data_IF_343875788480
#
_entry.id   IF_343875788480
#
_cell.length_a   1.000
_cell.length_b   1.000
_cell.length_c   1.000
_cell.angle_alpha   90.00
_cell.angle_beta   90.00
_cell.angle_gamma   90.00
#
_symmetry.space_group_name_H-M   'P 1'
#
loop_
_entity.id
_entity.type
_entity.pdbx_description
1 polymer ?
#
# COMPACT_ATOMS: atom_id res chain seq x y z
N UNK A 1 4.78 -6.48 -22.15
CA UNK A 1 4.66 -5.70 -22.50
C UNK A 1 5.42 -4.57 -22.29
N UNK A 2 5.51 -2.99 -22.93
CA UNK A 2 6.01 -2.05 -22.22
C UNK A 2 5.15 -1.05 -21.73
N UNK A 3 5.37 -1.13 -20.34
CA UNK A 3 4.18 -0.43 -19.82
C UNK A 3 5.04 0.52 -19.00
N UNK A 4 5.02 2.13 -19.70
CA UNK A 4 5.54 3.62 -19.31
C UNK A 4 4.01 3.99 -18.99
N UNK A 5 4.31 5.16 -18.00
CA UNK A 5 3.09 6.12 -17.19
C UNK A 5 2.52 7.17 -18.34
N UNK A 6 1.39 6.46 -18.87
CA UNK A 6 0.17 6.91 -19.59
C UNK A 6 0.56 6.18 -20.81
N UNK A 7 1.32 5.02 -21.11
CA UNK A 7 2.00 4.24 -22.55
C UNK A 7 0.61 3.47 -22.62
N UNK A 8 0.57 3.11 -23.84
CA UNK A 8 -0.33 1.74 -24.24
C UNK A 8 0.02 0.36 -23.56
N UNK A 9 -0.64 0.02 -23.60
CA UNK A 9 -0.50 -2.21 -23.04
C UNK A 9 -0.40 -2.02 -24.49
N UNK A 10 0.47 -3.14 -24.49
CA UNK A 10 0.71 -3.52 -26.18
C UNK A 10 -0.44 -4.16 -26.79
N UNK A 11 -1.20 -4.89 -26.15
CA UNK A 11 -2.08 -5.66 -27.03
C UNK A 11 -3.23 -5.14 -27.13
N UNK A 12 -3.57 -4.02 -26.55
CA UNK A 12 -5.23 -3.15 -26.49
C UNK A 12 -5.37 -1.93 -26.66
N UNK A 13 -4.49 -0.90 -27.46
CA UNK A 13 -4.08 0.55 -27.36
C UNK A 13 -4.75 1.29 -26.63
N UNK A 14 -4.91 0.69 -25.06
CA UNK A 14 -5.75 1.53 -24.40
C UNK A 14 -4.63 1.87 -23.28
N UNK A 15 -4.68 3.14 -22.71
CA UNK A 15 -3.36 3.63 -21.70
C UNK A 15 -3.81 2.47 -20.29
N UNK A 16 -2.45 2.59 -19.72
CA UNK A 16 -2.71 1.80 -18.71
C UNK A 16 -3.84 2.40 -17.66
N UNK A 17 -3.84 3.66 -17.62
CA UNK A 17 -4.24 4.66 -16.35
C UNK A 17 -6.16 4.57 -16.69
N UNK A 18 -6.01 4.25 -18.47
CA UNK A 18 -7.64 4.50 -19.18
C UNK A 18 -8.42 2.86 -18.09
N UNK A 19 -7.16 2.21 -18.38
CA UNK A 19 -7.32 0.56 -17.87
C UNK A 19 -7.61 0.09 -16.67
N UNK A 20 -7.27 0.90 -15.68
CA UNK A 20 -7.07 0.89 -14.20
C UNK A 20 -8.31 1.43 -13.58
N UNK A 21 -9.08 2.76 -14.20
CA UNK A 21 -10.18 3.28 -13.91
C UNK A 21 -11.25 2.79 -14.52
N UNK A 22 -11.30 2.33 -15.80
CA UNK A 22 -12.08 1.72 -15.76
C UNK A 22 -12.36 -0.21 -15.42
N UNK A 23 -11.46 -0.52 -15.26
CA UNK A 23 -11.67 -1.98 -14.07
C UNK A 23 -11.98 -1.37 -12.95
N UNK A 24 -11.74 -0.52 -11.87
CA UNK A 24 -11.67 0.29 -10.82
C UNK A 24 -13.28 0.46 -10.76
N UNK A 25 -13.59 1.29 -11.69
CA UNK A 25 -14.97 1.86 -11.43
C UNK A 25 -16.42 0.12 -12.09
N UNK A 26 -16.00 -0.73 -13.03
CA UNK A 26 -16.53 -1.90 -12.79
C UNK A 26 -16.86 -3.25 -11.77
N UNK A 27 -15.56 -2.77 -10.92
CA UNK A 27 -15.42 -3.38 -9.44
C UNK A 27 -16.43 -2.03 -8.33
N UNK A 28 -16.81 -0.97 -9.20
CA UNK A 28 -17.84 -0.39 -8.23
C UNK A 28 -17.12 0.63 -7.17
N UNK A 29 -15.89 0.59 -7.58
CA UNK A 29 -14.99 1.56 -6.83
C UNK A 29 -14.64 2.81 -7.52
N UNK A 30 -14.38 3.99 -6.82
CA UNK A 30 -14.01 5.66 -7.45
C UNK A 30 -12.78 5.22 -8.31
N UNK A 31 -12.78 5.99 -10.07
CA UNK A 31 -12.21 5.78 -10.67
C UNK A 31 -10.23 6.19 -9.81
N UNK A 32 -9.66 5.74 -10.53
CA UNK A 32 -8.20 6.13 -9.82
C UNK A 32 -7.75 7.56 -9.82
N UNK A 33 -7.93 8.29 -10.99
CA UNK A 33 -7.69 9.29 -11.70
C UNK A 33 -8.44 10.51 -11.28
N UNK A 34 -9.74 9.85 -10.59
CA UNK A 34 -11.10 10.83 -10.24
C UNK A 34 -10.88 11.48 -9.03
N UNK A 35 -11.05 13.07 -9.17
CA UNK A 35 -10.51 14.04 -8.08
C UNK A 35 -11.91 13.90 -7.08
N UNK A 36 -11.94 13.27 -5.94
CA UNK A 36 -12.51 13.17 -5.13
C UNK A 36 -12.80 14.25 -4.35
N UNK A 37 -11.57 15.44 -4.33
CA UNK A 37 -11.81 16.26 -3.60
C UNK A 37 -11.76 17.59 -3.73
N UNK A 38 -11.91 18.66 -3.09
CA UNK A 38 -12.63 20.09 -3.80
C UNK A 38 -11.32 20.70 -3.92
N UNK A 39 -10.66 21.52 -4.71
CA UNK A 39 -9.20 22.08 -4.78
C UNK A 39 -8.90 23.07 -3.50
N UNK A 40 -9.74 23.23 -2.70
CA UNK A 40 -9.18 24.12 -1.10
C UNK A 40 -8.94 23.01 -0.16
N UNK A 41 -9.73 21.75 -0.04
CA UNK A 41 -9.39 20.53 0.52
C UNK A 41 -7.84 20.13 0.22
N UNK A 42 -7.65 20.33 -0.85
CA UNK A 42 -6.15 19.72 -1.83
C UNK A 42 -4.86 20.93 -1.11
N UNK A 43 -5.46 22.10 -1.29
CA UNK A 43 -4.69 23.21 -1.14
C UNK A 43 -4.12 23.01 0.61
N UNK A 44 -4.93 22.92 1.48
CA UNK A 44 -5.22 23.06 2.69
C UNK A 44 -4.54 21.47 3.08
N UNK A 45 -4.38 20.53 2.72
CA UNK A 45 -3.98 19.12 3.07
C UNK A 45 -2.36 19.50 2.76
N UNK A 46 -2.35 20.24 1.30
CA UNK A 46 -0.90 20.26 0.63
C UNK A 46 -0.04 21.61 1.78
N UNK A 47 -0.63 22.30 2.38
CA UNK A 47 -0.68 23.19 3.12
C UNK A 47 0.24 22.76 4.69
N UNK A 48 -0.75 21.75 4.78
CA UNK A 48 -0.87 21.18 6.30
C UNK A 48 0.40 20.33 6.32
N UNK A 49 -0.01 19.46 5.38
CA UNK A 49 1.43 18.62 5.52
C UNK A 49 3.01 19.54 4.95
N UNK A 50 3.30 20.58 4.26
CA UNK A 50 4.17 20.89 4.14
C UNK A 50 4.48 21.82 5.49
N UNK A 51 3.96 21.95 6.08
CA UNK A 51 4.18 23.13 7.31
C UNK A 51 4.62 22.10 8.62
N UNK A 52 3.68 21.20 8.39
CA UNK A 52 3.71 20.58 10.04
C UNK A 52 5.07 19.21 9.83
N UNK A 53 5.81 18.92 8.29
CA UNK A 53 6.94 18.37 8.14
C UNK A 53 8.25 19.19 8.36
N UNK A 54 7.83 20.43 8.20
CA UNK A 54 9.13 21.55 8.53
C UNK A 54 9.38 21.38 10.30
N UNK A 55 8.00 21.22 10.80
CA UNK A 55 8.04 21.71 12.38
C UNK A 55 8.65 20.10 13.00
N UNK A 56 8.72 19.15 12.10
CA UNK A 56 8.97 17.74 12.98
C UNK A 56 10.03 17.92 13.75
N UNK A 57 10.45 17.88 15.11
CA UNK A 57 11.61 17.89 15.93
C UNK A 57 12.84 16.94 15.73
N UNK A 58 12.39 15.91 15.39
CA UNK A 58 12.99 14.79 14.70
C UNK A 58 13.64 15.15 13.41
N UNK A 59 13.11 15.52 12.54
CA UNK A 59 14.05 16.42 11.50
C UNK A 59 14.88 17.48 11.58
N UNK A 60 14.43 18.50 12.57
CA UNK A 60 15.20 19.78 12.52
C UNK A 60 16.31 19.43 13.49
N UNK A 61 16.50 18.32 14.67
CA UNK A 61 17.71 17.88 15.31
C UNK A 61 18.77 17.19 14.23
N UNK A 62 18.79 16.71 13.34
CA UNK A 62 19.93 16.46 12.17
C UNK A 62 20.31 17.39 11.54
N UNK A 63 20.39 18.65 11.32
CA UNK A 63 20.52 19.93 11.29
C UNK A 63 21.53 20.63 12.09
N UNK A 64 21.22 20.03 13.55
CA UNK A 64 22.29 20.22 14.52
C UNK A 64 22.98 19.38 14.94
N UNK A 65 22.92 18.07 14.76
CA UNK A 65 23.87 17.19 14.09
C UNK A 65 25.16 17.28 13.11
N UNK A 66 25.04 17.89 12.42
CA UNK A 66 26.26 18.09 11.40
C UNK A 66 27.31 18.84 11.62
N UNK A 67 28.48 18.84 11.29
CA UNK A 67 29.77 19.14 11.80
C UNK A 67 29.80 20.88 11.03
N UNK A 68 29.15 20.96 10.08
CA UNK A 68 29.18 22.61 9.70
C UNK A 68 28.30 22.92 8.70
N UNK A 69 27.70 23.87 8.78
CA UNK A 69 26.44 24.25 7.89
C UNK A 69 26.38 24.36 6.07
N UNK A 70 27.88 24.08 5.20
CA UNK A 70 28.20 23.27 4.29
C UNK A 70 27.32 22.21 4.05
N UNK A 71 28.27 21.14 5.10
CA UNK A 71 27.58 19.94 5.11
C UNK A 71 26.09 19.30 5.61
N UNK A 72 25.08 20.45 6.02
CA UNK A 72 23.69 20.78 6.22
C UNK A 72 23.11 20.51 5.19
N UNK A 73 23.56 22.12 4.11
CA UNK A 73 22.39 21.68 3.06
C UNK A 73 23.31 21.05 1.69
N UNK A 74 24.32 20.37 1.80
CA UNK A 74 25.06 19.13 0.99
C UNK A 74 23.92 18.00 1.66
N UNK A 75 23.73 18.04 2.49
CA UNK A 75 23.09 16.42 2.71
C UNK A 75 21.61 16.90 2.45
N UNK A 76 20.90 18.48 3.12
CA UNK A 76 19.48 18.76 2.66
C UNK A 76 19.50 18.39 0.43
N UNK A 77 20.57 19.01 -0.17
CA UNK A 77 20.66 18.58 -1.47
C UNK A 77 19.95 16.98 -1.59
N UNK A 78 21.01 16.21 -1.14
CA UNK A 78 20.35 14.74 -1.36
C UNK A 78 19.45 14.24 -1.03
N UNK A 79 18.79 14.78 0.20
CA UNK A 79 17.90 14.82 0.66
C UNK A 79 16.31 14.93 -0.75
N UNK A 80 16.42 15.79 -1.31
CA UNK A 80 15.27 16.18 -1.70
C UNK A 80 15.58 15.34 -3.72
N UNK A 81 16.90 15.46 -3.71
CA UNK A 81 16.67 14.66 -5.02
C UNK A 81 16.28 13.22 -4.79
N UNK A 82 16.39 12.99 -3.43
CA UNK A 82 15.91 11.19 -3.41
C UNK A 82 14.03 11.43 -2.59
N UNK A 83 13.90 12.29 -2.42
CA UNK A 83 12.10 12.82 -2.51
C UNK A 83 11.99 12.80 -3.45
N UNK A 84 12.68 13.91 -4.09
CA UNK A 84 11.97 13.95 -5.80
C UNK A 84 11.68 12.59 -6.25
N UNK A 85 12.28 11.89 -6.74
CA UNK A 85 12.75 10.47 -7.21
C UNK A 85 11.37 9.57 -6.73
N UNK A 86 11.41 9.70 -5.27
CA UNK A 86 10.29 8.70 -4.28
C UNK A 86 9.18 9.23 -5.20
N UNK A 87 8.77 10.51 -4.70
CA UNK A 87 7.63 11.08 -4.95
C UNK A 87 6.94 10.99 -6.79
N UNK A 88 7.92 11.07 -7.78
CA UNK A 88 8.13 11.01 -9.17
C UNK A 88 7.19 9.72 -9.17
N UNK A 89 8.01 8.36 -8.54
CA UNK A 89 8.14 6.60 -8.91
C UNK A 89 6.54 6.37 -7.88
N UNK A 90 6.51 6.89 -6.59
CA UNK A 90 4.96 6.20 -5.98
C UNK A 90 3.72 6.06 -6.65
N UNK A 91 3.27 7.20 -7.90
CA UNK A 91 2.18 7.06 -8.04
C UNK A 91 2.17 5.90 -9.25
N UNK A 92 3.42 6.02 -9.82
CA UNK A 92 3.44 4.29 -10.98
C UNK A 92 3.68 3.22 -10.03
N UNK A 93 4.32 3.29 -9.21
CA UNK A 93 4.01 1.93 -8.33
C UNK A 93 2.79 1.56 -7.75
N UNK A 94 2.20 2.35 -7.16
CA UNK A 94 0.86 2.87 -6.89
C UNK A 94 -0.38 1.85 -7.87
N UNK A 95 -0.44 2.61 -9.17
CA UNK A 95 -1.16 2.14 -10.15
C UNK A 95 -0.76 0.63 -10.46
N UNK A 96 0.55 0.33 -11.09
CA UNK A 96 0.69 -0.61 -11.06
C UNK A 96 0.58 -2.05 -9.94
N UNK A 97 0.51 -2.09 -8.48
CA UNK A 97 0.21 -2.53 -7.75
C UNK A 97 -1.46 -3.04 -7.61
N UNK A 98 -2.18 -2.12 -7.87
CA UNK A 98 -3.64 -1.91 -7.48
C UNK A 98 -3.56 -2.85 -9.01
N UNK A 99 -3.58 -3.02 -10.25
CA UNK A 99 -3.43 -3.89 -11.59
C UNK A 99 -3.06 -5.03 -10.97
N UNK A 100 -1.90 -5.01 -10.66
CA UNK A 100 -1.73 -6.60 -10.35
C UNK A 100 -2.35 -7.26 -9.40
N UNK A 101 -2.37 -6.81 -8.56
CA UNK A 101 -3.49 -6.98 -6.93
C UNK A 101 -4.65 -7.80 -7.78
N UNK A 102 -5.33 -6.93 -8.61
CA UNK A 102 -7.01 -6.95 -9.36
C UNK A 102 -6.65 -8.69 -10.34
N UNK A 103 -5.72 -7.83 -11.49
CA UNK A 103 -5.51 -9.23 -11.86
C UNK A 103 -5.21 -10.57 -11.80
N UNK A 104 -4.55 -10.61 -10.65
CA UNK A 104 -4.00 -11.71 -9.83
C UNK A 104 -5.22 -12.69 -8.96
N UNK A 105 -6.15 -11.69 -8.21
CA UNK A 105 -6.87 -12.16 -7.62
C UNK A 105 -8.55 -12.74 -7.96
N UNK A 106 -9.21 -11.30 -8.92
CA UNK A 106 -10.25 -11.24 -9.49
C UNK A 106 -10.58 -12.59 -10.08
N UNK A 107 -11.86 -13.18 -9.68
CA UNK A 107 -12.89 -14.29 -10.30
C UNK A 107 -11.97 -15.48 -10.13
N UNK A 108 -10.75 -15.84 -9.05
CA UNK A 108 -9.59 -16.43 -9.63
C UNK A 108 -10.36 -17.76 -8.13
N UNK A 109 -10.40 -18.90 -8.49
CA UNK A 109 -10.47 -20.18 -7.73
C UNK A 109 -9.79 -20.09 -6.60
N UNK A 110 -9.92 -19.78 -5.14
CA UNK A 110 -9.05 -19.95 -4.49
C UNK A 110 -8.21 -21.11 -4.01
N UNK A 111 -8.44 -21.97 -4.32
CA UNK A 111 -7.71 -23.22 -4.50
C UNK A 111 -6.32 -23.07 -5.21
N UNK A 112 -6.20 -22.23 -6.49
CA UNK A 112 -5.02 -22.13 -7.11
C UNK A 112 -4.94 -20.53 -6.66
N UNK A 113 -5.15 -19.50 -5.94
CA UNK A 113 -4.85 -18.57 -5.65
C UNK A 113 -3.13 -18.39 -5.02
N UNK A 114 -2.52 -17.39 -5.68
CA UNK A 114 -0.92 -17.50 -5.68
C UNK A 114 -0.53 -17.38 -4.03
N UNK A 115 0.68 -18.23 -3.99
CA UNK A 115 1.71 -18.34 -3.13
C UNK A 115 1.46 -16.93 -1.57
N UNK A 116 1.73 -15.76 -2.49
CA UNK A 116 1.97 -14.24 -2.18
C UNK A 116 0.24 -14.76 -1.04
N UNK A 117 -1.09 -14.60 -1.67
CA UNK A 117 -2.18 -14.78 -0.81
C UNK A 117 -2.42 -15.06 0.52
N UNK A 118 -2.12 -16.54 -0.14
CA UNK A 118 -1.57 -17.61 1.62
C UNK A 118 -1.32 -17.04 2.18
N UNK A 119 0.23 -16.72 2.19
CA UNK A 119 1.38 -16.48 3.35
C UNK A 119 0.75 -15.14 3.88
N UNK A 120 0.10 -13.94 3.05
CA UNK A 120 -0.53 -12.64 3.94
C UNK A 120 -1.12 -13.22 4.27
N UNK A 121 -2.32 -13.91 3.80
CA UNK A 121 -3.24 -14.19 5.18
C UNK A 121 -3.39 -15.39 5.97
N UNK A 122 -2.13 -16.02 6.00
CA UNK A 122 -1.51 -16.85 7.38
C UNK A 122 -1.51 -15.72 8.37
N UNK A 123 -0.52 -14.66 8.15
CA UNK A 123 -0.13 -13.48 8.77
C UNK A 123 -1.61 -13.06 9.57
N UNK A 124 -2.73 -12.94 8.87
CA UNK A 124 -3.98 -11.78 9.09
C UNK A 124 -4.01 -10.78 8.73
N UNK A 125 -3.26 -10.47 7.74
CA UNK A 125 -3.29 -9.16 6.90
C UNK A 125 -4.13 -9.42 5.61
N UNK A 126 -4.33 -10.31 5.05
CA UNK A 126 -5.53 -10.94 3.85
C UNK A 126 -6.69 -11.91 4.76
N UNK A 127 -7.96 -11.62 4.60
CA UNK A 127 -9.11 -12.93 4.79
C UNK A 127 -10.07 -12.70 3.72
N UNK A 128 -10.50 -13.81 3.60
CA UNK A 128 -11.39 -14.32 2.11
C UNK A 128 -12.51 -14.97 2.63
N UNK A 129 -13.56 -14.56 2.73
CA UNK A 129 -14.83 -15.66 2.84
C UNK A 129 -15.96 -15.27 1.57
N UNK A 130 -16.02 -16.53 1.00
CA UNK A 130 -16.77 -17.35 0.27
C UNK A 130 -18.28 -16.88 0.58
N UNK A 131 -18.81 -15.94 0.10
CA UNK A 131 -20.52 -15.35 0.69
C UNK A 131 -21.65 -16.09 -0.38
N UNK A 132 -20.83 -16.54 -1.71
CA UNK A 132 -21.92 -16.84 -2.58
C UNK A 132 -21.85 -18.64 -3.19
N UNK A 133 -20.42 -18.81 -2.11
CA UNK A 133 -20.42 -20.47 -2.20
C UNK A 133 -20.06 -20.51 -3.55
N UNK A 134 -19.36 -19.82 -4.56
CA UNK A 134 -18.54 -20.24 -5.89
C UNK A 134 -17.11 -20.52 -5.91
N UNK A 135 -16.37 -20.58 -4.36
CA UNK A 135 -15.34 -20.85 -4.25
C UNK A 135 -14.18 -19.94 -5.09
N UNK A 136 -14.33 -19.22 -5.67
CA UNK A 136 -14.06 -17.93 -6.75
C UNK A 136 -13.37 -16.69 -4.95
N UNK A 137 -12.53 -15.63 -5.50
CA UNK A 137 -12.60 -14.96 -4.84
C UNK A 137 -13.11 -13.99 -5.94
N UNK A 138 -13.71 -12.79 -4.58
CA UNK A 138 -14.56 -11.51 -5.36
C UNK A 138 -14.17 -10.34 -4.70
N UNK A 139 -13.36 -9.20 -5.47
CA UNK A 139 -12.63 -8.05 -5.31
C UNK A 139 -13.64 -7.00 -5.53
N UNK A 140 -14.41 -6.52 -4.56
CA UNK A 140 -15.55 -5.14 -5.26
C UNK A 140 -15.15 -4.50 -3.85
N UNK A 141 -15.70 -3.20 -4.22
CA UNK A 141 -15.90 -1.92 -3.71
C UNK A 141 -16.90 -2.54 -2.01
N UNK A 142 -16.31 -2.02 -0.75
CA UNK A 142 -16.87 -2.30 0.12
C UNK A 142 -16.18 -2.99 1.42
N UNK A 143 -16.79 -3.12 2.20
CA UNK A 143 -16.11 -4.25 3.67
C UNK A 143 -16.72 -5.61 2.92
N UNK A 144 -15.75 -6.19 3.56
CA UNK A 144 -16.21 -7.71 3.21
C UNK A 144 -16.89 -8.16 4.12
N UNK A 145 -16.21 -7.61 5.68
CA UNK A 145 -16.88 -7.59 6.87
C UNK A 145 -17.84 -7.27 7.76
N UNK A 146 -18.44 -7.67 8.89
CA UNK A 146 -19.10 -6.22 9.51
C UNK A 146 -17.97 -5.39 10.37
N UNK A 147 -17.05 -6.10 10.72
CA UNK A 147 -15.80 -5.61 11.34
C UNK A 147 -15.19 -5.19 10.78
N UNK A 148 -14.39 -3.94 11.22
CA UNK A 148 -13.07 -3.22 10.44
C UNK A 148 -12.01 -4.46 10.34
N UNK A 149 -12.13 -5.31 10.83
CA UNK A 149 -10.41 -6.44 11.24
C UNK A 149 -11.00 -7.66 11.51
N UNK A 150 -10.31 -8.85 10.30
CA UNK A 150 -10.53 -10.25 11.07
C UNK A 150 -9.97 -10.34 11.94
N UNK A 151 -11.43 -11.51 12.43
CA UNK A 151 -10.90 -12.57 13.50
C UNK A 151 -11.07 -13.97 12.81
N UNK A 152 -9.78 -14.84 13.19
CA UNK A 152 -9.75 -16.09 13.09
C UNK A 152 -9.93 -17.09 13.69
N UNK A 153 -10.45 -18.21 13.24
CA UNK A 153 -10.31 -19.35 13.83
C UNK A 153 -9.53 -20.33 13.56
N UNK A 154 -9.29 -21.41 14.81
CA UNK A 154 -7.66 -22.66 14.39
C UNK A 154 -8.22 -23.62 13.29
N UNK A 155 -9.70 -23.13 12.95
CA UNK A 155 -10.23 -24.48 11.23
C UNK A 155 -10.12 -23.81 10.44
N UNK A 156 -9.90 -24.66 9.46
CA UNK A 156 -9.74 -24.41 8.06
C UNK A 156 -10.97 -24.37 7.48
N UNK A 157 -11.35 -24.02 6.34
CA UNK A 157 -12.61 -24.52 5.14
C UNK A 157 -12.07 -25.46 4.53
N UNK A 158 -13.10 -25.66 3.50
CA UNK A 158 -13.35 -26.88 2.42
C UNK A 158 -12.20 -26.36 1.36
N UNK A 159 -11.84 -25.27 1.39
CA UNK A 159 -10.50 -25.02 0.36
C UNK A 159 -9.34 -24.44 0.58
N UNK A 160 -9.65 -25.14 2.34
CA UNK A 160 -8.21 -25.14 2.80
C UNK A 160 -7.78 -22.83 3.44
N UNK A 161 -9.05 -22.10 3.22
CA UNK A 161 -8.91 -21.04 3.62
C UNK A 161 -8.80 -20.91 5.13
N UNK A 162 -8.37 -19.28 6.06
CA UNK A 162 -8.49 -19.59 7.31
C UNK A 162 -9.95 -19.00 7.40
N UNK A 163 -10.84 -19.86 8.49
CA UNK A 163 -12.26 -19.77 8.74
C UNK A 163 -12.40 -18.37 9.48
N UNK A 164 -12.96 -17.33 9.47
CA UNK A 164 -13.43 -16.37 10.13
C UNK A 164 -14.30 -16.73 11.27
N UNK A 165 -14.84 -15.71 12.18
CA UNK A 165 -15.24 -15.59 13.05
C UNK A 165 -16.30 -14.32 12.95
N UNK A 166 -15.85 -13.53 12.07
CA UNK A 166 -16.86 -12.46 11.60
C UNK A 166 -17.94 -12.60 10.72
N UNK A 167 -18.58 -11.79 10.78
CA UNK A 167 -19.90 -12.06 9.72
C UNK A 167 -19.21 -11.27 8.12
N UNK A 168 -20.19 -12.04 7.48
CA UNK A 168 -20.43 -11.18 6.13
C UNK A 168 -20.82 -10.12 6.08
N UNK A 169 -20.49 -9.02 5.61
CA UNK A 169 -21.24 -7.93 5.23
C UNK A 169 -22.12 -7.85 3.70
N UNK A 170 -23.34 -8.50 4.07
CA UNK A 170 -24.35 -8.71 2.93
C UNK A 170 -24.42 -7.73 2.02
N UNK A 171 -24.16 -6.28 2.24
CA UNK A 171 -24.82 -5.12 2.12
C UNK A 171 -23.95 -4.80 0.33
N UNK A 172 -22.55 -5.72 0.07
CA UNK A 172 -21.98 -5.58 -0.98
C UNK A 172 -21.50 -7.12 -1.53
N UNK A 173 -21.08 -7.33 -2.79
CA UNK A 173 -20.49 -8.44 -2.97
C UNK A 173 -18.43 -9.14 -2.61
N UNK A 174 -18.44 -7.88 -2.21
CA UNK A 174 -16.72 -7.88 -1.94
C UNK A 174 -16.71 -9.21 -0.48
N UNK A 175 -15.78 -10.25 -1.04
CA UNK A 175 -15.48 -11.10 -0.14
C UNK A 175 -13.96 -11.16 0.25
N UNK A 176 -13.40 -10.40 0.14
CA UNK A 176 -11.99 -10.17 0.47
C UNK A 176 -11.97 -8.84 1.26
N UNK A 177 -11.22 -8.83 2.53
CA UNK A 177 -10.33 -7.94 3.30
C UNK A 177 -9.09 -8.15 3.03
N UNK A 178 -8.52 -7.21 2.98
CA UNK A 178 -7.34 -6.61 2.19
C UNK A 178 -6.69 -5.36 3.42
N UNK A 179 -5.91 -5.73 4.07
CA UNK A 179 -4.92 -4.90 5.06
C UNK A 179 -4.45 -3.87 4.09
N UNK A 180 -4.48 -2.48 4.17
CA UNK A 180 -4.34 -1.29 3.82
C UNK A 180 -2.64 -0.95 3.72
N UNK A 181 -2.31 -1.59 4.84
CA UNK A 181 -0.19 -1.44 4.88
C UNK A 181 0.19 -2.44 4.53
N UNK A 182 -0.43 -3.52 4.13
CA UNK A 182 0.26 -4.10 3.35
C UNK A 182 0.43 -4.13 2.11
N UNK A 183 -0.01 -3.09 0.93
CA UNK A 183 0.22 -3.15 0.29
C UNK A 183 1.49 -2.65 -0.40
N UNK A 184 2.51 -1.72 0.22
CA UNK A 184 3.48 -1.22 -0.07
C UNK A 184 4.85 -2.62 -0.01
N UNK A 185 4.33 -3.18 1.02
CA UNK A 185 5.76 -4.45 0.99
C UNK A 185 5.51 -5.68 0.46
N UNK A 186 4.08 -5.93 0.14
CA UNK A 186 3.14 -6.94 -0.31
C UNK A 186 3.54 -6.60 -2.34
N UNK A 187 3.48 -5.81 -2.93
CA UNK A 187 3.49 -5.47 -3.89
C UNK A 187 4.77 -5.94 -4.94
N UNK A 188 6.28 -6.31 -4.79
CA UNK A 188 7.35 -7.10 -4.98
C UNK A 188 6.46 -8.83 -5.13
N UNK A 189 5.86 -9.12 -4.14
CA UNK A 189 5.75 -10.64 -3.89
C UNK A 189 4.69 -10.46 -5.38
N UNK A 190 3.02 -9.65 -4.98
CA UNK A 190 2.46 -9.82 -6.13
C UNK A 190 2.51 -9.40 -7.51
N UNK A 191 4.00 -8.88 -7.73
CA UNK A 191 4.91 -8.58 -8.91
C UNK A 191 5.40 -9.60 -9.34
N UNK A 192 5.39 -10.63 -8.96
CA UNK A 192 6.43 -11.87 -8.82
C UNK A 192 7.80 -11.74 -9.10
N UNK A 193 8.41 -10.53 -8.38
CA UNK A 193 9.42 -9.99 -8.45
C UNK A 193 10.96 -11.44 -7.84
N UNK A 194 11.99 -11.35 -8.38
CA UNK A 194 13.19 -11.36 -7.55
C UNK A 194 13.33 -11.44 -6.25
N UNK A 195 13.72 -12.83 -5.15
CA UNK A 195 13.42 -12.45 -3.99
C UNK A 195 14.62 -11.66 -3.40
N UNK A 196 15.59 -10.80 -3.95
CA UNK A 196 16.54 -10.15 -3.74
C UNK A 196 15.23 -8.80 -3.61
N UNK A 197 14.67 -8.54 -4.31
CA UNK A 197 14.17 -7.00 -4.37
C UNK A 197 13.14 -7.32 -3.69
N UNK A 198 12.30 -8.58 -3.17
CA UNK A 198 11.40 -8.60 -1.96
C UNK A 198 12.22 -8.14 -0.29
N UNK A 199 13.89 -8.93 -0.87
CA UNK A 199 13.86 -8.58 0.39
C UNK A 199 15.00 -7.04 0.77
N UNK A 200 14.89 -6.76 -0.35
CA UNK A 200 15.56 -5.17 0.28
C UNK A 200 14.64 -4.97 0.45
N UNK A 201 12.88 -4.22 -0.84
CA UNK A 201 11.90 -3.41 0.09
C UNK A 201 11.91 -3.86 1.69
N UNK A 202 11.90 -5.02 2.12
CA UNK A 202 11.74 -5.68 3.14
C UNK A 202 12.50 -4.98 4.33
N UNK A 203 13.55 -4.92 3.66
CA UNK A 203 15.35 -4.58 4.77
C UNK A 203 14.75 -2.79 4.66
N UNK A 204 14.40 -2.25 3.35
CA UNK A 204 14.11 -0.64 3.09
C UNK A 204 13.39 -0.41 4.32
N UNK A 205 11.89 -0.70 4.70
CA UNK A 205 11.12 -0.77 5.28
C UNK A 205 11.45 -0.38 6.74
N UNK A 206 12.04 -1.57 6.91
CA UNK A 206 12.70 -1.84 8.88
C UNK A 206 13.50 -0.64 8.98
N UNK A 207 14.68 -0.26 8.15
CA UNK A 207 15.09 0.80 8.03
C UNK A 207 14.93 1.88 8.52
N UNK A 208 13.62 2.49 7.44
CA UNK A 208 12.58 3.39 7.52
C UNK A 208 12.35 3.29 9.11
N UNK A 209 11.42 2.43 9.09
CA UNK A 209 10.38 2.44 11.02
C UNK A 209 12.02 2.72 11.69
N UNK A 210 12.72 1.68 12.40
CA UNK A 210 14.28 2.02 12.67
C UNK A 210 14.74 3.86 12.88
N UNK A 211 15.06 4.22 11.72
CA UNK A 211 15.53 5.62 11.49
C UNK A 211 14.64 6.48 12.04
N UNK A 212 12.94 6.43 12.09
CA UNK A 212 12.51 6.96 12.69
C UNK A 212 12.06 7.23 14.07
N UNK A 213 11.90 5.98 14.67
CA UNK A 213 12.36 5.77 16.04
C UNK A 213 13.91 5.73 16.62
N UNK A 214 14.72 5.72 16.17
CA UNK A 214 15.80 6.08 16.74
C UNK A 214 15.65 7.94 16.81
N UNK A 215 15.40 8.53 15.86
CA UNK A 215 15.17 10.36 15.36
C UNK A 215 13.80 10.78 16.87
N UNK A 216 12.86 9.86 17.19
CA UNK A 216 12.01 10.40 18.23
C UNK A 216 12.77 9.85 19.49
N UNK A 217 13.55 8.71 19.87
CA UNK A 217 13.99 8.65 21.01
C UNK A 217 15.04 9.63 21.16
N UNK A 218 15.99 10.19 20.20
CA UNK A 218 16.49 11.18 20.72
C UNK A 218 16.12 12.62 20.70
N UNK A 219 15.15 12.86 20.22
CA UNK A 219 14.52 14.17 21.30
C UNK A 219 13.85 13.74 22.59
N UNK A 220 12.92 12.46 22.55
CA UNK A 220 12.31 11.98 23.92
C UNK A 220 13.82 12.28 24.87
N UNK A 221 14.85 11.57 24.45
CA UNK A 221 15.94 11.67 25.62
C UNK A 221 16.52 12.81 25.98
N UNK A 222 16.48 14.02 25.25
CA UNK A 222 16.90 15.20 25.08
C UNK A 222 16.37 16.15 25.65
N UNK A 223 14.76 16.21 26.22
CA UNK A 223 13.61 16.63 26.05
C UNK A 223 13.42 16.30 27.53
N UNK A 224 13.89 14.93 28.14
CA UNK A 224 14.15 14.43 29.45
C UNK A 224 15.47 15.31 30.24
N UNK A 225 16.51 15.05 29.44
CA UNK A 225 17.67 14.84 30.53
C UNK A 225 18.12 16.59 30.23
N UNK A 226 17.46 17.67 30.03
CA UNK A 226 17.09 19.20 30.17
C UNK A 226 16.30 19.90 31.09
#
# INVERSE_FOLDING_TARGET
PQIGFGSTLVDSQIYLLDKLDQVTRDLGFIAYTENVKSNIDIFCITAALMFGTAGLPHVIVRFFTVPSVGAARQSAGYALIFIALLYTTAPAVSAFARMNLIDSIQDQPYSTSPSWFKNWEEIGLIAWMDKNEDGKIQYSSGDALENVKPSYQELRGSNGQRLLENKPNLSNENEIYIDRDIIVLANPEIAQLPGWVIALVAAGGLAAALSTAAGLLLVISSSVSH
#
